data_IF_298279044709
#
_entry.id   IF_298279044709
#
_cell.length_a   1.000
_cell.length_b   1.000
_cell.length_c   1.000
_cell.angle_alpha   90.00
_cell.angle_beta   90.00
_cell.angle_gamma   90.00
#
_symmetry.space_group_name_H-M   'P 1'
#
loop_
_entity.id
_entity.type
_entity.pdbx_description
1 polymer ?
#
# COMPACT_ATOMS: atom_id res chain seq x y z
N UNK A 1 -6.48 7.21 43.46
CA UNK A 1 -5.98 5.80 43.36
C UNK A 1 -6.09 5.78 41.12
N UNK A 2 -4.89 5.94 40.79
CA UNK A 2 -4.48 6.49 39.44
C UNK A 2 -4.12 5.12 38.87
N UNK A 3 -4.96 5.04 37.49
CA UNK A 3 -4.76 3.59 36.40
C UNK A 3 -3.62 4.73 35.37
N UNK A 4 -2.58 4.32 35.64
CA UNK A 4 -1.14 4.34 34.74
C UNK A 4 -1.89 3.56 33.35
N UNK A 5 -2.16 3.51 32.64
CA UNK A 5 -2.53 3.07 31.14
C UNK A 5 -0.54 3.57 30.38
N UNK A 6 -0.05 2.40 30.25
CA UNK A 6 1.02 2.06 29.52
C UNK A 6 0.74 1.53 28.20
N UNK A 7 1.42 3.27 27.77
CA UNK A 7 1.79 3.04 26.14
C UNK A 7 2.72 2.97 25.73
N UNK A 8 2.59 0.71 25.98
CA UNK A 8 3.60 0.45 24.37
C UNK A 8 3.57 1.20 23.18
N UNK A 9 4.74 2.14 23.08
CA UNK A 9 5.12 2.36 21.76
C UNK A 9 5.71 1.24 21.05
N UNK A 10 4.89 0.98 19.75
CA UNK A 10 5.46 -0.05 19.26
C UNK A 10 6.33 0.30 18.69
N UNK A 11 7.51 0.42 18.75
CA UNK A 11 9.13 -0.23 18.34
C UNK A 11 9.03 -1.12 16.94
N UNK A 12 8.74 -0.12 15.73
CA UNK A 12 9.64 -1.05 14.69
C UNK A 12 10.64 -0.75 14.93
N UNK A 13 11.54 -1.63 15.05
CA UNK A 13 12.94 -2.28 14.82
C UNK A 13 12.49 -2.59 13.87
N UNK A 14 13.17 -2.30 12.47
CA UNK A 14 13.23 -2.99 11.47
C UNK A 14 14.66 -3.62 11.65
N UNK A 15 14.03 -4.93 11.81
CA UNK A 15 14.90 -6.12 11.77
C UNK A 15 15.79 -6.37 10.49
N UNK A 16 16.84 -6.21 10.10
CA UNK A 16 17.55 -6.17 8.75
C UNK A 16 17.83 -7.62 9.54
N UNK A 17 17.21 -8.46 8.64
CA UNK A 17 17.60 -9.81 8.70
C UNK A 17 18.90 -9.92 8.29
N UNK A 18 19.97 -10.85 9.00
CA UNK A 18 21.20 -11.53 8.59
C UNK A 18 21.09 -11.61 7.87
N UNK A 19 22.26 -11.62 6.84
CA UNK A 19 22.75 -12.26 5.53
C UNK A 19 22.05 -13.48 5.05
N UNK A 20 22.00 -14.51 6.19
CA UNK A 20 21.63 -15.77 6.44
C UNK A 20 20.40 -16.07 6.30
N UNK A 21 19.68 -15.11 6.99
CA UNK A 21 18.24 -15.36 7.50
C UNK A 21 17.65 -14.60 5.90
N UNK A 22 18.15 -13.81 5.58
CA UNK A 22 17.82 -12.93 4.28
C UNK A 22 17.72 -14.36 3.37
N UNK A 23 18.92 -14.49 2.58
CA UNK A 23 18.84 -16.22 1.88
C UNK A 23 17.89 -17.13 2.65
N UNK A 24 17.81 -17.76 3.45
CA UNK A 24 16.74 -18.81 3.90
C UNK A 24 15.16 -17.81 3.66
N UNK A 25 14.71 -16.89 3.65
CA UNK A 25 13.62 -16.37 3.38
C UNK A 25 13.50 -16.01 1.69
N UNK A 26 14.65 -16.01 0.93
CA UNK A 26 14.25 -16.11 -0.19
C UNK A 26 14.37 -17.53 -0.86
N UNK A 27 15.09 -18.34 -0.43
CA UNK A 27 15.18 -19.62 -0.43
C UNK A 27 13.31 -20.42 -0.40
N UNK A 28 13.36 -19.83 1.13
CA UNK A 28 11.65 -20.18 1.02
C UNK A 28 10.25 -19.72 0.25
N UNK A 29 10.22 -18.64 0.03
CA UNK A 29 9.92 -17.73 -0.96
C UNK A 29 9.68 -18.83 -2.75
N UNK A 30 10.60 -18.72 -2.93
CA UNK A 30 10.91 -20.23 -3.95
C UNK A 30 10.79 -20.99 -3.63
N UNK A 31 10.90 -21.63 -3.27
CA UNK A 31 10.24 -22.99 -2.63
C UNK A 31 8.90 -23.35 -2.56
N UNK A 32 8.03 -21.80 -2.03
CA UNK A 32 6.45 -22.22 -2.05
C UNK A 32 6.64 -21.46 -3.53
N UNK A 33 6.71 -21.07 -4.06
CA UNK A 33 6.48 -20.29 -5.61
C UNK A 33 6.63 -21.82 -6.30
N UNK A 34 7.75 -22.45 -6.68
CA UNK A 34 8.05 -23.82 -7.11
C UNK A 34 6.62 -24.84 -6.71
N UNK A 35 6.68 -24.63 -5.53
CA UNK A 35 5.08 -25.94 -5.27
C UNK A 35 3.93 -25.54 -5.72
N UNK A 36 3.51 -23.82 -5.62
CA UNK A 36 2.41 -22.88 -6.24
C UNK A 36 1.94 -23.94 -7.90
N UNK A 37 3.37 -23.63 -8.39
CA UNK A 37 3.41 -23.97 -9.84
C UNK A 37 2.76 -25.03 -10.44
N UNK A 38 3.17 -25.78 -9.46
CA UNK A 38 3.14 -27.48 -9.76
C UNK A 38 2.29 -28.14 -8.48
N UNK A 39 1.09 -27.26 -8.08
CA UNK A 39 -0.22 -27.45 -7.56
C UNK A 39 -1.10 -27.05 -8.06
N UNK A 40 -2.42 -28.40 -7.83
CA UNK A 40 -3.91 -27.77 -8.20
C UNK A 40 -4.08 -26.91 -7.23
N UNK A 41 -3.61 -26.20 -6.51
CA UNK A 41 -4.11 -25.62 -5.20
C UNK A 41 -5.16 -24.61 -5.93
N UNK A 42 -5.88 -24.09 -5.10
CA UNK A 42 -7.06 -22.80 -5.98
C UNK A 42 -6.26 -22.03 -5.77
N UNK A 43 -5.43 -21.27 -6.85
CA UNK A 43 -4.80 -20.23 -7.09
C UNK A 43 -5.91 -19.22 -6.80
N UNK A 44 -6.00 -17.78 -5.70
CA UNK A 44 -7.66 -17.26 -5.69
C UNK A 44 -7.07 -16.18 -6.92
N UNK A 45 -8.30 -16.47 -8.22
CA UNK A 45 -7.98 -15.89 -9.06
C UNK A 45 -9.14 -14.77 -8.81
N UNK A 46 -8.35 -12.97 -9.65
CA UNK A 46 -9.32 -12.05 -9.09
C UNK A 46 -8.82 -11.11 -7.89
N UNK A 47 -7.67 -11.97 -7.09
CA UNK A 47 -7.19 -11.02 -6.05
C UNK A 47 -6.30 -9.88 -7.11
N UNK A 48 -6.15 -8.83 -6.24
CA UNK A 48 -5.30 -7.93 -6.72
C UNK A 48 -4.60 -7.33 -5.79
N UNK A 49 -2.96 -7.81 -5.89
CA UNK A 49 -2.27 -7.13 -4.68
C UNK A 49 -1.90 -5.78 -4.87
N UNK A 50 -2.33 -5.12 -4.12
CA UNK A 50 -1.73 -3.59 -3.80
C UNK A 50 -0.51 -3.78 -3.75
N UNK A 51 0.43 -2.89 -4.67
CA UNK A 51 2.31 -2.54 -4.58
C UNK A 51 2.20 -0.84 -4.49
N UNK A 52 2.35 -0.09 -3.36
CA UNK A 52 2.20 1.46 -3.36
C UNK A 52 4.09 1.33 -3.86
N UNK A 53 4.06 2.47 -4.61
CA UNK A 53 5.49 2.66 -5.04
C UNK A 53 5.47 4.23 -4.99
N UNK A 54 4.51 4.52 -4.28
CA UNK A 54 4.36 6.00 -3.81
C UNK A 54 4.56 7.35 -4.65
N UNK A 55 5.17 7.15 -5.83
CA UNK A 55 5.30 8.37 -6.94
C UNK A 55 5.01 7.78 -8.28
N UNK A 56 4.53 8.78 -9.20
CA UNK A 56 3.99 8.31 -10.49
C UNK A 56 5.25 7.94 -11.22
N UNK A 57 6.88 8.44 -10.97
CA UNK A 57 7.75 8.14 -11.61
C UNK A 57 8.56 7.10 -11.01
N UNK A 58 8.32 6.32 -9.82
CA UNK A 58 8.46 5.03 -9.64
C UNK A 58 7.19 4.11 -9.97
N UNK A 59 6.24 4.08 -10.71
CA UNK A 59 5.41 3.05 -11.53
C UNK A 59 5.75 3.32 -13.37
N UNK A 60 6.09 4.19 -13.46
CA UNK A 60 7.04 4.22 -15.04
C UNK A 60 7.97 3.26 -14.71
N UNK A 61 8.83 3.43 -14.18
CA UNK A 61 10.38 2.90 -14.23
C UNK A 61 9.55 1.32 -13.86
N UNK A 62 8.67 1.01 -13.25
CA UNK A 62 8.30 -0.26 -12.92
C UNK A 62 7.63 -0.99 -14.28
N UNK A 63 7.01 -0.01 -14.99
CA UNK A 63 5.87 -0.05 -16.54
C UNK A 63 7.35 -0.62 -17.22
N UNK A 64 8.39 0.26 -17.22
CA UNK A 64 9.42 0.04 -17.86
C UNK A 64 9.76 -1.09 -18.33
N UNK A 65 10.62 -1.55 -17.03
CA UNK A 65 11.27 -2.86 -16.48
C UNK A 65 10.04 -3.89 -17.04
N UNK A 66 9.06 -3.92 -17.61
CA UNK A 66 8.46 -5.18 -16.96
C UNK A 66 7.60 -5.26 -18.45
N UNK A 67 7.74 -4.18 -19.24
CA UNK A 67 7.01 -3.98 -21.10
C UNK A 67 5.25 -3.50 -20.11
N UNK A 68 4.95 -3.20 -19.69
CA UNK A 68 3.56 -2.97 -18.84
C UNK A 68 2.86 -1.31 -19.72
N UNK A 69 1.39 -0.99 -19.64
CA UNK A 69 1.23 0.19 -20.18
C UNK A 69 1.11 0.55 -18.81
N UNK A 70 1.09 2.05 -18.78
CA UNK A 70 1.08 3.15 -17.59
C UNK A 70 -0.59 3.77 -18.17
N UNK A 71 -1.45 3.64 -16.90
CA UNK A 71 -2.88 4.10 -16.87
C UNK A 71 -2.87 5.46 -16.10
N UNK A 72 -3.31 6.37 -16.24
CA UNK A 72 -3.53 7.49 -15.64
C UNK A 72 -5.24 8.21 -14.97
N UNK A 73 -5.06 7.74 -13.61
CA UNK A 73 -6.57 8.25 -13.51
C UNK A 73 -7.16 9.32 -13.67
N UNK A 74 -8.42 10.08 -13.23
CA UNK A 74 -9.03 11.28 -12.88
C UNK A 74 -8.08 12.42 -11.90
N UNK A 75 -7.00 11.79 -11.05
CA UNK A 75 -6.86 12.60 -10.50
C UNK A 75 -5.02 12.81 -10.92
N UNK A 76 -4.70 11.83 -12.46
CA UNK A 76 -3.20 11.91 -12.96
C UNK A 76 -2.42 11.16 -11.71
N UNK A 77 -3.16 10.27 -11.11
CA UNK A 77 -2.19 8.86 -10.08
C UNK A 77 -1.83 8.17 -11.36
N UNK A 78 -0.68 7.68 -11.34
CA UNK A 78 -0.17 6.57 -12.04
C UNK A 78 -0.33 4.62 -11.47
N UNK A 79 -0.69 3.68 -12.71
CA UNK A 79 -0.57 2.81 -12.30
C UNK A 79 -0.50 2.12 -13.10
N UNK A 80 0.06 1.06 -13.13
CA UNK A 80 0.29 -0.55 -14.11
C UNK A 80 0.03 -1.72 -13.12
N UNK A 81 -0.68 -2.72 -14.24
CA UNK A 81 -1.14 -4.32 -13.65
C UNK A 81 -0.09 -4.95 -14.36
N UNK A 82 0.63 -5.57 -13.24
CA UNK A 82 1.76 -6.79 -13.67
C UNK A 82 1.02 -8.26 -13.21
N UNK A 83 0.46 -8.90 -14.18
CA UNK A 83 0.27 -10.42 -14.42
C UNK A 83 0.95 -11.32 -14.01
N UNK A 84 0.84 -12.59 -12.85
CA UNK A 84 1.51 -13.41 -12.33
C UNK A 84 0.47 -14.78 -12.13
N UNK A 85 0.30 -15.54 -12.90
CA UNK A 85 -0.71 -16.59 -12.64
C UNK A 85 -2.06 -16.19 -12.60
N UNK A 86 -2.72 -16.46 -11.80
CA UNK A 86 -4.22 -15.83 -11.13
C UNK A 86 -4.35 -14.56 -10.51
N UNK A 87 -3.17 -14.18 -10.15
CA UNK A 87 -2.78 -12.92 -9.23
C UNK A 87 -2.46 -11.43 -10.20
N UNK A 88 -3.23 -10.35 -10.09
CA UNK A 88 -2.44 -8.81 -10.55
C UNK A 88 -2.02 -8.37 -9.73
N UNK A 89 -0.28 -8.24 -9.82
CA UNK A 89 -0.06 -6.80 -8.83
C UNK A 89 -0.36 -5.59 -9.45
N UNK A 90 -1.03 -4.77 -8.97
CA UNK A 90 -1.53 -3.41 -8.89
C UNK A 90 -0.11 -2.08 -8.56
N UNK A 91 0.49 -1.95 -9.42
CA UNK A 91 1.39 -0.76 -8.83
C UNK A 91 0.72 0.52 -9.28
N UNK A 92 0.94 0.97 -8.19
CA UNK A 92 0.37 2.49 -8.24
C UNK A 92 1.00 3.72 -7.12
N UNK A 93 0.97 4.48 -8.17
CA UNK A 93 1.86 5.80 -7.41
C UNK A 93 0.90 7.12 -7.12
N UNK A 94 1.51 8.04 -6.88
CA UNK A 94 0.74 9.22 -6.50
C UNK A 94 1.42 10.43 -6.97
N UNK A 95 0.86 11.44 -8.13
CA UNK A 95 1.25 12.82 -8.02
C UNK A 95 1.61 13.30 -6.69
N UNK A 96 1.36 13.52 -5.51
CA UNK A 96 1.70 14.00 -4.47
C UNK A 96 0.64 13.39 -3.17
N UNK A 97 1.99 12.45 -2.80
CA UNK A 97 1.25 11.48 -1.99
C UNK A 97 0.68 12.04 -0.32
N UNK A 98 0.88 13.03 -0.20
CA UNK A 98 0.92 14.35 0.88
C UNK A 98 -0.45 14.69 0.80
N UNK A 99 -0.37 15.37 -0.25
CA UNK A 99 -1.37 16.22 -0.73
C UNK A 99 -2.39 14.89 -0.96
N UNK A 100 -2.54 13.91 -1.34
CA UNK A 100 -3.58 12.62 -1.53
C UNK A 100 -4.11 12.30 -0.45
N UNK A 101 -3.34 12.35 0.90
CA UNK A 101 -3.25 11.65 1.73
C UNK A 101 -4.23 12.96 3.12
N UNK A 102 -3.93 14.06 2.49
CA UNK A 102 -4.93 15.73 3.23
C UNK A 102 -6.10 15.30 2.53
N UNK A 103 -6.00 15.29 1.26
CA UNK A 103 -7.42 15.07 0.64
C UNK A 103 -8.51 14.20 1.08
N UNK A 104 -7.92 12.85 1.30
CA UNK A 104 -8.56 11.68 1.69
C UNK A 104 -8.89 11.75 3.36
N UNK A 105 -8.07 12.58 4.25
CA UNK A 105 -8.69 12.84 5.78
C UNK A 105 -9.38 13.87 5.61
N UNK A 106 -9.64 14.89 5.00
CA UNK A 106 -10.60 16.00 5.01
C UNK A 106 -12.27 15.32 4.79
N UNK A 107 -11.71 14.33 3.40
CA UNK A 107 -13.07 13.82 2.75
C UNK A 107 -13.58 12.74 3.88
N UNK A 108 -13.05 12.26 4.79
CA UNK A 108 -13.28 11.06 6.11
C UNK A 108 -13.61 11.75 7.20
N UNK A 109 -13.56 13.08 7.36
CA UNK A 109 -13.51 13.70 8.61
C UNK A 109 -15.01 14.22 8.32
N UNK A 110 -15.12 14.77 6.73
CA UNK A 110 -16.36 15.07 6.20
C UNK A 110 -18.07 14.76 6.40
N UNK A 111 -17.24 12.77 6.11
CA UNK A 111 -18.38 12.08 6.43
C UNK A 111 -18.74 11.49 7.61
N UNK A 112 -17.51 11.93 8.24
CA UNK A 112 -17.98 11.34 9.56
C UNK A 112 -18.45 12.39 10.70
N UNK A 113 -18.70 13.85 10.44
CA UNK A 113 -18.86 14.87 10.24
C UNK A 113 -20.91 15.07 9.94
N UNK A 114 -20.99 15.07 8.90
CA UNK A 114 -22.53 14.18 8.69
C UNK A 114 -22.80 13.13 9.10
N UNK A 115 -22.58 12.19 9.52
CA UNK A 115 -22.98 10.94 10.06
C UNK A 115 -23.18 11.25 11.13
N UNK A 116 -22.76 12.77 11.93
CA UNK A 116 -23.09 12.89 13.38
C UNK A 116 -23.34 14.03 13.23
N UNK A 117 -24.02 14.61 12.52
CA UNK A 117 -24.93 16.10 12.57
C UNK A 117 -24.19 17.60 12.57
N UNK A 118 -22.83 17.24 12.82
CA UNK A 118 -21.77 18.02 12.81
C UNK A 118 -21.30 18.76 11.97
N UNK A 119 -21.00 20.15 11.99
CA UNK A 119 -20.42 20.97 10.84
C UNK A 119 -19.01 20.97 11.15
N UNK A 120 -18.04 20.89 10.60
CA UNK A 120 -16.48 21.10 9.94
C UNK A 120 -16.50 22.60 10.27
N UNK A 121 -15.79 23.39 10.42
CA UNK A 121 -15.27 24.76 10.85
C UNK A 121 -13.88 24.85 10.35
N UNK A 122 -13.27 25.83 9.63
CA UNK A 122 -12.31 26.46 9.84
C UNK A 122 -11.06 26.32 11.76
N UNK A 123 -10.24 26.06 11.51
CA UNK A 123 -9.52 26.30 12.77
C UNK A 123 -9.42 28.06 13.15
N UNK A 124 -9.84 28.24 13.77
CA UNK A 124 -9.35 30.19 13.70
C UNK A 124 -7.66 30.23 14.25
N UNK A 125 -7.40 31.02 13.26
CA UNK A 125 -5.73 31.10 13.52
C UNK A 125 -5.39 31.77 14.39
N UNK A 126 -5.21 30.94 15.42
CA UNK A 126 -4.67 30.83 16.69
C UNK A 126 -4.69 30.61 18.39
N UNK A 127 -4.48 28.85 18.29
CA UNK A 127 -4.66 28.20 19.20
C UNK A 127 -3.31 27.35 19.07
#
# INVERSE_FOLDING_TARGET
MLNQRTSAALSTATVSPDRDERVQYVAGLRGLADWLERSDAPVPAGQRLLLPLHSNAAVEIFAAEHDLVVVYDGESNASADLQFGGIVYHAYGYVDFDEHCARANERQAQAWASEHGLVLRPADEGA
#
